data_IF_490160773737
#
_entry.id   IF_490160773737
#
_cell.length_a   1.000
_cell.length_b   1.000
_cell.length_c   1.000
_cell.angle_alpha   90.00
_cell.angle_beta   90.00
_cell.angle_gamma   90.00
#
_symmetry.space_group_name_H-M   'P 1'
#
loop_
_entity.id
_entity.type
_entity.pdbx_description
1 polymer ?
#
# COMPACT_ATOMS: atom_id res chain seq x y z
N UNK A 1 -13.50 -17.81 2.16
CA UNK A 1 -13.39 -16.66 1.58
C UNK A 1 -11.60 -16.58 1.92
N UNK A 2 -11.27 -16.70 0.72
CA UNK A 2 -9.65 -16.98 1.21
C UNK A 2 -9.39 -15.44 1.19
N UNK A 3 -8.60 -14.77 2.28
CA UNK A 3 -8.47 -13.11 2.38
C UNK A 3 -7.45 -13.49 1.41
N UNK A 4 -6.91 -11.86 1.12
CA UNK A 4 -5.75 -11.39 -0.52
C UNK A 4 -4.72 -11.81 0.04
N UNK A 5 -3.96 -12.80 -0.21
CA UNK A 5 -2.50 -13.50 0.02
C UNK A 5 -2.33 -12.53 -1.61
N UNK A 6 -2.77 -12.17 -2.73
CA UNK A 6 -2.67 -12.12 -3.92
C UNK A 6 -2.01 -10.46 -4.10
N UNK A 7 -1.99 -9.73 -3.13
CA UNK A 7 -0.83 -8.38 -2.74
C UNK A 7 -0.19 -8.41 -1.35
N UNK A 8 0.34 -9.31 -1.15
CA UNK A 8 2.26 -9.10 -0.24
C UNK A 8 3.02 -9.20 -1.15
N UNK A 9 3.77 -7.63 -1.08
CA UNK A 9 4.99 -7.54 -2.04
C UNK A 9 5.92 -8.74 -1.93
N UNK A 10 6.83 -9.69 -2.34
CA UNK A 10 7.75 -10.53 -2.38
C UNK A 10 8.81 -9.71 -2.72
N UNK A 11 9.97 -9.66 -1.86
CA UNK A 11 11.20 -8.46 -2.65
C UNK A 11 12.46 -9.23 -2.20
N UNK A 12 13.20 -8.38 -2.61
CA UNK A 12 15.18 -9.08 -2.19
C UNK A 12 15.17 -8.46 -0.94
N UNK A 13 16.41 -8.80 -0.20
CA UNK A 13 16.95 -8.59 0.97
C UNK A 13 17.18 -7.19 0.62
N UNK A 14 17.74 -6.54 -0.32
CA UNK A 14 18.42 -4.95 -0.12
C UNK A 14 16.69 -4.19 -0.24
N UNK A 15 15.40 -4.45 -0.39
CA UNK A 15 14.62 -3.88 -0.19
C UNK A 15 13.49 -4.03 1.19
N UNK A 16 14.20 -5.54 1.91
CA UNK A 16 13.62 -5.85 2.80
C UNK A 16 14.23 -4.69 4.15
N UNK A 17 15.87 -4.70 3.57
CA UNK A 17 16.55 -3.95 4.54
C UNK A 17 15.87 -2.04 4.92
N UNK A 18 15.68 -1.66 3.51
CA UNK A 18 14.83 -0.40 3.52
C UNK A 18 13.66 -0.28 4.89
N UNK A 19 12.99 -1.58 4.46
CA UNK A 19 11.25 -1.32 5.56
C UNK A 19 11.65 -2.10 6.82
N UNK A 20 13.04 -3.03 7.20
CA UNK A 20 13.31 -3.13 8.38
C UNK A 20 14.12 -1.50 9.21
N UNK A 21 14.60 -0.59 8.45
CA UNK A 21 15.52 0.22 9.00
C UNK A 21 14.26 1.40 9.34
N UNK A 22 13.45 1.57 8.17
CA UNK A 22 12.42 2.63 8.34
C UNK A 22 11.09 2.78 8.82
N UNK A 23 10.88 1.33 8.84
CA UNK A 23 9.24 1.15 9.77
C UNK A 23 9.06 -0.24 9.80
N UNK A 24 10.07 -0.10 10.76
CA UNK A 24 10.06 -1.85 11.64
C UNK A 24 8.65 -2.60 12.66
N UNK A 25 8.22 -1.02 13.07
CA UNK A 25 6.84 -1.73 13.77
C UNK A 25 6.16 -1.41 12.95
N UNK A 26 6.06 -1.14 11.28
CA UNK A 26 4.45 -1.42 10.48
C UNK A 26 4.78 -2.59 9.84
N UNK A 27 5.70 -3.24 9.83
CA UNK A 27 6.00 -4.67 8.83
C UNK A 27 6.43 -5.52 9.47
N UNK A 28 6.03 -6.53 9.34
CA UNK A 28 6.16 -7.87 9.18
C UNK A 28 7.30 -8.65 8.00
N UNK A 29 8.69 -9.24 7.86
CA UNK A 29 8.87 -9.94 6.98
C UNK A 29 9.54 -11.12 7.22
N UNK A 30 8.79 -12.03 6.76
CA UNK A 30 9.40 -12.99 6.49
C UNK A 30 9.98 -13.52 5.55
N UNK A 31 11.04 -14.51 5.63
CA UNK A 31 11.87 -15.09 4.64
C UNK A 31 11.02 -16.16 3.44
N UNK A 32 11.47 -16.13 2.36
CA UNK A 32 10.52 -17.30 1.33
C UNK A 32 11.63 -17.88 0.53
N UNK A 33 11.33 -18.75 0.55
CA UNK A 33 12.15 -19.80 -1.31
C UNK A 33 11.33 -19.42 -2.38
N UNK A 34 11.60 -19.31 -3.45
CA UNK A 34 10.83 -18.87 -4.59
C UNK A 34 11.65 -19.44 -5.43
N UNK A 35 10.78 -20.69 -6.16
CA UNK A 35 11.14 -21.97 -6.85
C UNK A 35 12.72 -22.55 -6.51
N UNK A 36 13.65 -22.78 -7.31
CA UNK A 36 15.39 -23.33 -7.09
C UNK A 36 16.10 -21.91 -7.03
N UNK A 37 15.56 -20.82 -6.85
CA UNK A 37 16.30 -19.86 -6.95
C UNK A 37 18.06 -19.88 -5.42
N UNK A 38 18.44 -19.04 -6.22
CA UNK A 38 19.68 -19.02 -4.69
C UNK A 38 19.81 -17.60 -4.02
N UNK A 39 18.77 -17.12 -4.67
CA UNK A 39 18.74 -15.45 -4.09
C UNK A 39 17.78 -15.60 -2.52
N UNK A 40 18.06 -14.86 -2.08
CA UNK A 40 17.11 -14.53 -0.74
C UNK A 40 15.66 -13.54 -0.82
N UNK A 41 14.28 -14.05 -1.13
CA UNK A 41 13.62 -13.28 -1.06
C UNK A 41 12.79 -13.26 0.56
N UNK A 42 12.02 -12.11 0.00
CA UNK A 42 11.51 -11.85 1.56
C UNK A 42 9.51 -11.42 1.43
N UNK A 43 8.91 -11.72 2.35
CA UNK A 43 7.44 -11.16 2.14
C UNK A 43 7.16 -10.14 3.11
N UNK A 44 6.49 -8.85 2.69
CA UNK A 44 6.94 -8.07 3.40
C UNK A 44 5.05 -7.67 3.61
N UNK A 45 4.92 -8.01 4.94
CA UNK A 45 3.32 -8.16 5.27
C UNK A 45 3.01 -6.80 6.30
N UNK A 46 2.29 -5.49 5.77
CA UNK A 46 2.36 -4.39 6.41
C UNK A 46 1.45 -4.88 7.65
N UNK A 47 1.32 -4.55 8.69
CA UNK A 47 0.69 -5.21 10.09
C UNK A 47 -0.76 -3.89 10.54
N UNK A 48 -0.31 -2.52 9.99
CA UNK A 48 -1.55 -1.77 9.97
C UNK A 48 -2.11 -1.70 8.91
N UNK A 49 -3.65 -1.15 9.61
CA UNK A 49 -4.39 -1.15 8.55
C UNK A 49 -5.63 0.31 9.16
N UNK A 50 -5.61 1.18 7.90
CA UNK A 50 -5.81 2.58 8.19
C UNK A 50 -7.18 2.86 7.55
N UNK A 51 -8.69 3.36 8.78
CA UNK A 51 -9.22 4.39 7.49
C UNK A 51 -9.21 5.62 6.96
N UNK A 52 -8.46 5.57 5.97
CA UNK A 52 -7.89 6.94 5.81
C UNK A 52 -8.40 7.16 4.39
N UNK A 53 -8.88 6.59 3.36
CA UNK A 53 -9.87 7.33 2.02
C UNK A 53 -10.52 8.44 2.06
N UNK A 54 -9.80 9.27 1.29
CA UNK A 54 -10.79 10.60 0.63
C UNK A 54 -11.62 10.95 -0.12
N UNK A 55 -12.48 9.48 -0.06
CA UNK A 55 -13.68 9.76 -1.74
C UNK A 55 -13.91 10.89 -2.62
N UNK A 56 -13.97 12.11 -1.69
CA UNK A 56 -14.24 13.40 -2.02
C UNK A 56 -13.06 13.85 -3.23
N UNK A 57 -12.04 13.14 -2.99
CA UNK A 57 -10.45 13.76 -3.69
C UNK A 57 -9.99 13.18 -4.68
N UNK A 58 -10.93 11.37 -4.58
CA UNK A 58 -10.33 10.36 -5.46
C UNK A 58 -11.00 11.16 -6.90
N UNK A 59 -10.01 10.73 -8.14
CA UNK A 59 -10.62 10.95 -9.53
C UNK A 59 -11.60 10.29 -10.09
N UNK A 60 -12.00 8.76 -9.45
CA UNK A 60 -13.12 8.00 -9.39
C UNK A 60 -13.26 6.78 -8.59
N UNK A 61 -14.00 6.74 -7.90
CA UNK A 61 -14.91 5.89 -6.73
C UNK A 61 -15.88 4.74 -7.56
N UNK A 62 -15.66 3.43 -8.01
CA UNK A 62 -16.95 2.46 -8.04
C UNK A 62 -16.88 1.67 -7.05
N UNK A 63 -18.07 1.69 -6.60
CA UNK A 63 -18.38 0.59 -5.51
C UNK A 63 -19.24 -0.47 -6.60
N UNK A 64 -19.90 -1.60 -6.16
CA UNK A 64 -20.49 -2.97 -6.25
C UNK A 64 -21.41 -2.03 -5.98
N UNK A 65 -22.97 -2.15 -7.22
CA UNK A 65 -24.20 -2.22 -6.92
C UNK A 65 -25.25 -3.00 -6.55
N UNK A 66 -26.00 -3.16 -5.96
CA UNK A 66 -26.87 -4.74 -5.26
C UNK A 66 -27.32 -5.29 -6.52
N UNK A 67 -27.45 -4.61 -7.78
CA UNK A 67 -27.67 -5.72 -9.03
C UNK A 67 -26.69 -5.85 -9.87
N UNK A 68 -25.32 -5.83 -8.99
CA UNK A 68 -24.24 -6.42 -9.77
C UNK A 68 -23.86 -8.40 -9.19
N UNK A 69 -23.50 -9.16 -10.15
CA UNK A 69 -23.61 -10.30 -9.65
C UNK A 69 -22.97 -10.89 -8.42
N UNK A 70 -22.64 -10.06 -7.71
CA UNK A 70 -21.94 -10.39 -6.05
C UNK A 70 -22.47 -9.37 -5.49
N UNK A 71 -23.77 -9.67 -4.95
CA UNK A 71 -24.75 -8.70 -3.76
C UNK A 71 -23.71 -8.90 -2.40
N UNK A 72 -23.08 -9.87 -2.33
CA UNK A 72 -22.05 -10.09 -0.76
C UNK A 72 -21.24 -8.93 -0.74
N UNK A 73 -20.85 -8.30 -1.76
CA UNK A 73 -19.99 -6.86 -1.88
C UNK A 73 -20.60 -5.39 -2.09
N UNK A 74 -22.12 -5.82 -2.05
CA UNK A 74 -22.82 -4.35 -2.25
C UNK A 74 -22.69 -3.00 -1.52
N UNK A 75 -22.43 -2.37 -1.98
CA UNK A 75 -21.65 -0.85 -1.13
C UNK A 75 -20.11 -0.66 -1.23
N UNK A 76 -19.58 -1.99 -1.05
CA UNK A 76 -17.78 -1.84 -0.85
C UNK A 76 -17.18 -1.36 -2.38
N UNK A 77 -15.92 -1.15 -2.48
CA UNK A 77 -15.31 -0.83 -3.20
C UNK A 77 -14.72 -1.80 -4.34
N UNK A 78 -15.50 -1.54 -5.68
CA UNK A 78 -14.97 -2.56 -6.61
C UNK A 78 -13.57 -1.69 -7.46
N UNK A 79 -13.21 -0.40 -7.39
CA UNK A 79 -12.48 0.55 -7.55
C UNK A 79 -12.29 1.43 -7.49
N UNK A 80 -10.95 2.26 -7.34
CA UNK A 80 -10.60 3.64 -7.41
C UNK A 80 -9.27 4.02 -8.08
N UNK A 81 -9.90 4.98 -9.19
CA UNK A 81 -8.88 5.79 -9.66
C UNK A 81 -8.71 7.18 -9.40
N UNK A 82 -6.87 7.10 -9.09
CA UNK A 82 -6.02 8.70 -8.60
C UNK A 82 -7.00 8.55 -7.23
N UNK A 83 -6.13 7.52 -6.43
CA UNK A 83 -6.77 7.12 -4.68
C UNK A 83 -5.83 8.75 -4.02
N UNK A 84 -6.82 9.06 -3.27
CA UNK A 84 -6.41 10.16 -2.04
C UNK A 84 -6.37 9.61 -0.59
N UNK A 85 -6.06 10.03 -0.03
CA UNK A 85 -6.28 9.76 1.53
C UNK A 85 -5.80 11.00 2.55
N UNK A 86 -6.50 10.74 3.49
CA UNK A 86 -6.76 12.09 4.51
C UNK A 86 -5.49 11.47 5.29
N UNK A 87 -4.33 12.62 5.03
CA UNK A 87 -2.99 11.97 5.39
C UNK A 87 -2.94 12.37 7.63
N UNK A 88 -3.65 13.14 7.65
CA UNK A 88 -4.11 13.14 9.41
C UNK A 88 -4.39 11.92 9.91
N UNK A 89 -5.25 10.67 9.15
CA UNK A 89 -5.43 9.50 9.81
C UNK A 89 -4.68 8.79 9.75
N UNK A 90 -3.35 8.96 9.12
CA UNK A 90 -2.26 7.65 9.28
C UNK A 90 -1.77 7.56 10.58
N UNK A 91 -1.97 8.69 11.60
CA UNK A 91 -1.65 7.94 13.16
C UNK A 91 -0.34 7.71 13.22
N UNK A 92 0.66 8.34 12.15
CA UNK A 92 2.18 8.11 12.23
C UNK A 92 2.91 6.91 11.70
N UNK A 93 1.79 6.23 11.23
CA UNK A 93 2.45 4.94 10.32
C UNK A 93 2.83 5.60 9.08
N UNK A 94 3.97 4.71 8.44
CA UNK A 94 4.81 5.06 8.09
C UNK A 94 4.90 3.66 6.26
N UNK A 95 3.86 2.60 6.76
CA UNK A 95 3.14 1.08 5.88
C UNK A 95 2.28 0.65 6.45
N UNK A 96 1.39 1.26 5.53
CA UNK A 96 0.32 0.61 5.97
C UNK A 96 -1.03 0.23 4.50
N UNK A 97 -1.73 -0.32 4.90
CA UNK A 97 -3.12 -0.46 4.27
C UNK A 97 -4.16 0.23 4.09
N UNK A 98 -5.20 0.80 3.84
CA UNK A 98 -6.77 1.14 3.71
C UNK A 98 -7.24 0.07 3.80
N UNK A 99 -8.26 0.62 5.16
CA UNK A 99 -8.91 -0.71 5.40
C UNK A 99 -10.06 -1.49 4.62
N UNK A 100 -10.87 -0.36 3.30
CA UNK A 100 -12.01 -0.67 2.88
C UNK A 100 -10.69 -0.63 1.00
N UNK A 101 -9.82 -0.41 1.24
CA UNK A 101 -9.07 -0.84 -0.48
C UNK A 101 -8.14 -1.58 0.10
N UNK A 102 -7.91 -2.88 0.23
CA UNK A 102 -6.30 -3.29 0.59
C UNK A 102 -5.64 -3.67 -0.51
N UNK A 103 -5.76 -3.59 -1.74
CA UNK A 103 -5.37 -3.43 -2.85
C UNK A 103 -3.94 -2.82 -2.71
N UNK A 104 -4.55 -1.32 -2.25
CA UNK A 104 -3.09 -0.45 -2.28
C UNK A 104 -2.18 -0.88 -0.78
N UNK A 105 -0.99 -0.65 -1.29
CA UNK A 105 0.14 -0.11 0.01
C UNK A 105 0.99 0.66 0.07
N UNK A 106 0.21 1.87 1.32
CA UNK A 106 0.91 2.69 1.21
C UNK A 106 2.36 3.14 2.25
N UNK A 107 3.17 4.12 1.32
CA UNK A 107 4.40 4.15 2.63
C UNK A 107 4.58 5.62 2.35
N UNK A 108 5.32 5.92 3.42
CA UNK A 108 5.62 7.69 3.76
C UNK A 108 6.83 7.92 2.57
N UNK A 109 7.03 9.22 2.32
CA UNK A 109 8.22 9.65 1.37
C UNK A 109 9.51 8.75 1.52
N UNK A 110 9.56 9.33 2.88
CA UNK A 110 11.11 8.84 3.59
C UNK A 110 11.15 7.16 3.05
N UNK A 111 10.20 6.12 3.26
CA UNK A 111 10.27 4.72 2.82
C UNK A 111 10.43 4.86 1.05
N UNK A 112 9.24 5.28 0.66
CA UNK A 112 9.51 5.42 -0.95
C UNK A 112 10.96 6.08 -1.46
N UNK A 113 11.62 7.22 -0.77
CA UNK A 113 13.25 7.51 -1.36
C UNK A 113 14.12 6.26 -1.27
N UNK A 114 13.42 5.86 0.55
CA UNK A 114 14.82 4.37 0.66
C UNK A 114 14.47 3.46 -0.43
N UNK A 115 13.13 2.91 -1.09
CA UNK A 115 12.97 2.15 -2.31
C UNK A 115 13.56 2.11 -3.09
N UNK A 116 13.59 3.47 -3.95
CA UNK A 116 13.98 4.26 -5.13
C UNK A 116 15.34 4.59 -5.16
N UNK A 117 16.42 4.37 -3.83
CA UNK A 117 17.84 4.11 -3.75
C UNK A 117 18.38 3.02 -4.38
N UNK A 118 17.80 1.94 -4.22
CA UNK A 118 17.81 0.17 -4.45
C UNK A 118 17.81 0.02 -5.46
N UNK A 119 17.15 1.13 -6.47
CA UNK A 119 16.71 0.87 -7.73
C UNK A 119 15.90 -0.40 -8.40
N UNK A 120 15.33 -0.74 -9.35
CA UNK A 120 15.43 -1.91 -10.26
C UNK A 120 14.24 -2.90 -9.57
N UNK A 121 13.28 -1.71 -8.54
CA UNK A 121 12.07 -2.55 -8.41
C UNK A 121 11.35 -3.12 -8.94
N UNK A 122 10.96 -2.64 -10.19
CA UNK A 122 9.59 -2.70 -10.87
C UNK A 122 8.48 -2.83 -10.92
N UNK A 123 8.12 -1.37 -9.63
CA UNK A 123 7.38 -0.46 -8.86
C UNK A 123 7.28 0.81 -9.34
N UNK A 124 5.78 1.35 -9.33
CA UNK A 124 5.82 3.03 -9.69
C UNK A 124 4.77 3.18 -8.58
N UNK A 125 5.41 4.48 -7.95
CA UNK A 125 4.65 5.49 -7.13
C UNK A 125 3.84 6.23 -7.38
N UNK A 126 2.57 6.14 -6.82
CA UNK A 126 1.63 7.54 -7.21
C UNK A 126 1.95 8.04 -5.57
N UNK A 127 1.71 9.50 -5.86
CA UNK A 127 1.33 9.96 -5.19
C UNK A 127 0.01 9.99 -3.96
N UNK A 128 -0.64 10.16 -3.15
CA UNK A 128 -1.96 9.85 -2.47
C UNK A 128 -2.12 10.77 -1.93
N UNK A 129 -1.02 11.84 -1.28
CA UNK A 129 -1.54 13.04 -0.66
C UNK A 129 -2.29 14.54 -1.67
N UNK A 130 -2.78 15.34 -1.18
CA UNK A 130 -2.78 16.58 -2.32
C UNK A 130 -1.38 16.95 -2.38
N UNK A 131 -1.20 17.91 -3.31
CA UNK A 131 0.10 19.22 -3.31
C UNK A 131 -0.18 19.67 -1.97
N UNK A 132 1.34 19.64 -1.30
CA UNK A 132 1.17 20.09 -0.20
C UNK A 132 1.04 22.30 -0.52
N UNK A 133 0.36 22.64 -0.59
CA UNK A 133 -0.38 24.28 -0.85
C UNK A 133 1.27 24.67 -0.40
N UNK A 134 2.17 24.93 -1.72
CA UNK A 134 3.14 25.34 -1.55
C UNK A 134 3.15 26.68 -0.72
N UNK A 135 4.09 27.03 0.71
CA UNK A 135 3.69 28.15 1.28
C UNK A 135 4.34 29.67 0.78
N UNK A 136 3.14 30.72 0.58
CA UNK A 136 3.81 31.55 -0.46
C UNK A 136 5.15 32.13 0.62
N UNK A 137 6.10 32.73 -0.53
CA UNK A 137 7.49 32.70 -0.73
C UNK A 137 7.11 34.35 -0.31
#
# INVERSE_FOLDING_TARGET
MFSPIEQVPIVSEAVANVFRALAPDDVQIFPVVVGEESMSYFVVNAVKVVDCIDEAKCREVQHYSEEDPFPEYAGEYRWIHGLRIDPSKAEGARVFRPKRFKTALIVSEEVKEGLERVGNLGVSFERVTAPDRALPA
#
